data_IF_614012707585
#
_entry.id   IF_614012707585
#
_cell.length_a   1.000
_cell.length_b   1.000
_cell.length_c   1.000
_cell.angle_alpha   90.00
_cell.angle_beta   90.00
_cell.angle_gamma   90.00
#
_symmetry.space_group_name_H-M   'P 1'
#
loop_
_entity.id
_entity.type
_entity.pdbx_description
1 polymer ?
#
# COMPACT_ATOMS: atom_id res chain seq x y z
N UNK A 1 -39.47 -37.15 -28.85
CA UNK A 1 -40.22 -36.15 -28.43
C UNK A 1 -39.59 -35.13 -27.22
N UNK A 2 -39.74 -33.86 -27.01
CA UNK A 2 -39.61 -32.63 -26.40
C UNK A 2 -38.39 -32.42 -26.08
N UNK A 3 -37.43 -31.90 -26.29
CA UNK A 3 -37.47 -30.49 -26.66
C UNK A 3 -37.46 -29.76 -25.49
N UNK A 4 -36.31 -29.49 -24.55
CA UNK A 4 -36.21 -28.49 -23.46
C UNK A 4 -34.69 -27.36 -23.70
N UNK A 5 -35.69 -25.88 -23.79
CA UNK A 5 -34.62 -25.28 -24.39
C UNK A 5 -34.30 -24.49 -23.13
N UNK A 6 -32.51 -24.19 -23.36
CA UNK A 6 -31.30 -23.55 -22.63
C UNK A 6 -31.65 -22.14 -22.50
N UNK A 7 -32.55 -21.12 -21.76
CA UNK A 7 -32.07 -19.83 -21.05
C UNK A 7 -31.00 -19.54 -20.81
N UNK A 8 -30.60 -18.43 -21.71
CA UNK A 8 -29.52 -17.66 -21.73
C UNK A 8 -29.61 -16.54 -20.68
N UNK A 9 -28.32 -16.53 -19.46
CA UNK A 9 -28.48 -15.87 -18.88
C UNK A 9 -27.12 -14.30 -19.61
N UNK A 10 -27.74 -14.04 -20.41
CA UNK A 10 -26.91 -12.79 -20.97
C UNK A 10 -27.78 -11.70 -20.63
N UNK A 11 -28.91 -11.85 -20.20
CA UNK A 11 -29.95 -10.24 -20.08
C UNK A 11 -29.78 -9.56 -18.94
N UNK A 12 -29.44 -10.06 -17.94
CA UNK A 12 -29.04 -9.06 -16.96
C UNK A 12 -28.16 -8.49 -16.53
N UNK A 13 -26.50 -8.52 -17.54
CA UNK A 13 -25.67 -8.06 -17.40
C UNK A 13 -25.75 -6.66 -18.46
N UNK A 14 -26.71 -6.70 -19.29
CA UNK A 14 -27.43 -4.72 -19.87
C UNK A 14 -28.01 -4.02 -18.84
N UNK A 15 -29.22 -4.98 -18.64
CA UNK A 15 -29.79 -4.30 -17.17
C UNK A 15 -29.00 -3.24 -16.20
N UNK A 16 -27.90 -3.58 -15.83
CA UNK A 16 -27.40 -2.94 -14.71
C UNK A 16 -26.50 -1.54 -15.28
N UNK A 17 -25.97 -1.99 -15.96
CA UNK A 17 -24.97 -0.68 -16.68
C UNK A 17 -25.95 -0.07 -17.44
N UNK A 18 -27.30 -0.67 -17.45
CA UNK A 18 -28.36 0.84 -17.76
C UNK A 18 -28.95 1.93 -17.11
N UNK A 19 -29.01 1.48 -15.67
CA UNK A 19 -29.61 1.97 -14.37
C UNK A 19 -28.47 2.30 -13.75
N UNK A 20 -26.97 2.56 -13.86
CA UNK A 20 -25.96 3.10 -13.66
C UNK A 20 -25.64 4.51 -14.65
N UNK A 21 -26.12 4.43 -15.75
CA UNK A 21 -25.82 5.26 -16.94
C UNK A 21 -26.78 6.32 -16.59
N UNK A 22 -28.21 5.58 -16.16
CA UNK A 22 -29.61 6.22 -16.50
C UNK A 22 -29.74 7.12 -14.29
N UNK A 23 -28.94 7.13 -13.72
CA UNK A 23 -28.31 7.68 -12.54
C UNK A 23 -27.90 8.70 -12.65
N UNK A 24 -26.63 8.64 -14.04
CA UNK A 24 -25.92 9.89 -13.95
C UNK A 24 -26.53 10.75 -14.77
N UNK A 25 -27.45 10.32 -15.77
CA UNK A 25 -28.31 10.96 -16.67
C UNK A 25 -29.51 11.39 -16.23
N UNK A 26 -29.62 10.82 -14.48
CA UNK A 26 -30.98 11.23 -14.12
C UNK A 26 -30.57 12.63 -12.88
N UNK A 27 -28.98 12.60 -12.55
CA UNK A 27 -28.77 13.83 -11.53
C UNK A 27 -28.15 14.97 -12.92
N UNK A 28 -28.15 14.86 -14.25
CA UNK A 28 -27.94 15.74 -15.99
C UNK A 28 -29.16 16.46 -16.11
N UNK A 29 -30.32 15.28 -15.61
CA UNK A 29 -31.79 16.18 -16.16
C UNK A 29 -32.27 16.50 -15.04
N UNK A 30 -32.13 16.84 -14.10
CA UNK A 30 -32.58 17.85 -13.14
C UNK A 30 -32.34 18.91 -13.07
N UNK A 31 -31.02 18.97 -13.82
CA UNK A 31 -30.78 20.37 -14.26
C UNK A 31 -30.48 20.54 -15.53
N UNK A 32 -31.44 20.52 -16.44
CA UNK A 32 -31.49 20.74 -17.64
C UNK A 32 -32.15 22.23 -17.54
N UNK A 33 -31.58 23.26 -18.18
CA UNK A 33 -32.67 24.58 -18.35
C UNK A 33 -33.04 24.48 -19.27
N UNK A 34 -34.08 25.42 -20.25
CA UNK A 34 -34.72 25.88 -20.85
C UNK A 34 -34.53 27.32 -21.29
N UNK A 35 -33.64 27.30 -22.00
CA UNK A 35 -33.16 28.86 -21.85
C UNK A 35 -31.65 29.26 -21.68
N UNK A 36 -30.39 28.68 -22.49
CA UNK A 36 -29.02 28.54 -21.72
C UNK A 36 -28.29 29.95 -21.32
N UNK A 37 -28.43 30.89 -22.34
CA UNK A 37 -27.44 32.20 -21.83
C UNK A 37 -27.54 33.24 -21.17
N UNK A 38 -28.81 34.01 -21.00
CA UNK A 38 -29.14 34.55 -20.44
C UNK A 38 -29.52 34.35 -19.12
N UNK A 39 -29.99 33.81 -18.35
CA UNK A 39 -30.40 32.88 -17.31
C UNK A 39 -28.99 32.84 -16.60
N UNK A 40 -28.34 32.22 -17.58
CA UNK A 40 -26.46 31.33 -16.61
C UNK A 40 -25.67 33.11 -16.18
N UNK A 41 -26.17 33.87 -17.19
CA UNK A 41 -25.40 35.25 -16.63
C UNK A 41 -25.96 35.51 -15.70
N UNK A 42 -27.02 35.95 -15.72
CA UNK A 42 -27.81 36.25 -14.21
C UNK A 42 -27.39 35.53 -12.76
N UNK A 43 -27.58 34.41 -12.99
CA UNK A 43 -27.41 33.65 -11.96
C UNK A 43 -25.95 33.78 -11.52
N UNK A 44 -24.99 33.62 -12.38
CA UNK A 44 -23.63 33.91 -12.39
C UNK A 44 -23.15 35.73 -11.33
N UNK A 45 -24.45 36.09 -11.85
CA UNK A 45 -24.07 37.68 -10.80
C UNK A 45 -24.54 37.67 -9.72
N UNK A 46 -25.65 36.94 -9.76
CA UNK A 46 -26.15 36.81 -7.88
C UNK A 46 -25.28 35.89 -7.14
N UNK A 47 -24.67 34.80 -7.70
CA UNK A 47 -23.93 34.06 -6.92
C UNK A 47 -22.35 34.55 -6.55
N UNK A 48 -22.01 35.65 -7.76
CA UNK A 48 -21.00 36.97 -7.33
C UNK A 48 -21.30 37.70 -6.06
N UNK A 49 -22.50 38.03 -6.47
CA UNK A 49 -23.08 38.87 -5.18
C UNK A 49 -23.14 38.00 -3.75
N UNK A 50 -23.75 36.55 -3.60
CA UNK A 50 -23.68 36.27 -2.25
C UNK A 50 -22.05 35.89 -2.17
N UNK A 51 -20.94 35.49 -2.80
CA UNK A 51 -19.31 35.53 -2.44
C UNK A 51 -19.37 37.02 -2.01
N UNK A 52 -19.52 38.44 -2.56
CA UNK A 52 -19.08 39.44 -1.92
C UNK A 52 -19.79 39.59 -0.41
N UNK A 53 -21.00 38.89 -0.15
CA UNK A 53 -21.73 39.10 0.90
C UNK A 53 -21.19 38.06 2.27
N UNK A 54 -20.59 36.50 1.90
CA UNK A 54 -19.83 36.14 2.37
C UNK A 54 -18.22 36.12 2.97
N UNK A 55 -17.86 37.21 2.10
CA UNK A 55 -16.36 37.79 2.29
C UNK A 55 -16.33 38.69 3.41
N UNK A 56 -17.80 38.97 3.65
CA UNK A 56 -17.97 40.40 4.72
C UNK A 56 -18.51 39.25 6.27
N UNK A 57 -19.31 38.71 5.98
CA UNK A 57 -19.48 37.88 7.21
C UNK A 57 -18.46 37.47 7.88
N UNK A 58 -17.35 36.50 6.28
CA UNK A 58 -16.25 35.89 7.10
C UNK A 58 -15.01 36.64 8.11
N UNK A 59 -15.33 38.16 7.93
CA UNK A 59 -14.60 39.03 8.58
C UNK A 59 -14.81 38.95 10.14
N UNK A 60 -16.61 38.78 10.36
CA UNK A 60 -16.72 38.95 11.43
C UNK A 60 -16.98 37.86 12.55
N UNK A 61 -16.80 36.47 12.16
CA UNK A 61 -16.57 35.55 12.56
C UNK A 61 -15.59 34.85 12.94
N UNK A 62 -14.14 35.83 12.36
CA UNK A 62 -12.83 35.27 12.28
C UNK A 62 -12.48 34.44 13.76
N UNK A 63 -12.97 34.97 14.87
CA UNK A 63 -13.00 34.33 16.23
C UNK A 63 -13.51 32.96 16.80
N UNK A 64 -14.54 32.98 15.56
CA UNK A 64 -15.05 31.13 15.88
C UNK A 64 -14.50 30.79 15.06
N UNK A 65 -13.97 29.39 15.35
CA UNK A 65 -13.24 28.97 14.11
C UNK A 65 -14.61 27.75 13.52
N UNK A 66 -15.04 27.41 14.11
CA UNK A 66 -16.05 26.27 13.60
C UNK A 66 -17.03 27.75 12.60
N UNK A 67 -17.68 28.12 12.80
CA UNK A 67 -18.24 29.42 12.23
C UNK A 67 -17.54 29.71 10.88
N UNK A 68 -16.47 30.23 10.88
CA UNK A 68 -14.87 30.37 10.09
C UNK A 68 -14.91 29.41 9.22
N UNK A 69 -14.67 28.33 9.07
CA UNK A 69 -14.32 26.99 8.86
C UNK A 69 -15.65 26.60 7.74
N UNK A 70 -16.60 26.70 8.41
CA UNK A 70 -17.97 26.22 7.47
C UNK A 70 -18.28 27.35 6.39
N UNK A 71 -18.05 29.22 7.02
CA UNK A 71 -18.62 29.86 5.98
C UNK A 71 -17.19 29.78 4.94
N UNK A 72 -16.34 29.37 5.15
CA UNK A 72 -15.35 29.63 4.01
C UNK A 72 -15.40 27.89 3.28
N UNK A 73 -15.83 26.79 3.56
CA UNK A 73 -16.13 25.81 3.15
C UNK A 73 -17.83 26.38 1.69
N UNK A 74 -18.99 27.18 2.68
CA UNK A 74 -19.78 27.58 1.69
C UNK A 74 -19.17 28.65 0.66
N UNK A 75 -18.52 29.62 1.02
CA UNK A 75 -17.56 30.54 -0.23
C UNK A 75 -17.27 29.55 -1.38
N UNK A 76 -16.33 28.48 -0.72
CA UNK A 76 -15.64 27.88 -1.72
C UNK A 76 -16.60 27.36 -2.89
N UNK A 77 -17.79 26.21 -2.59
CA UNK A 77 -19.23 26.11 -2.54
C UNK A 77 -19.68 26.92 -3.96
N UNK A 78 -19.75 27.82 -3.27
CA UNK A 78 -20.76 29.21 -4.23
C UNK A 78 -19.25 30.07 -5.55
N UNK A 79 -18.07 29.76 -5.15
CA UNK A 79 -17.42 30.10 -6.18
C UNK A 79 -17.29 29.30 -6.95
N UNK A 80 -17.33 27.68 -6.92
CA UNK A 80 -17.59 26.57 -7.83
C UNK A 80 -18.65 26.72 -8.42
N UNK A 81 -19.85 26.87 -8.04
CA UNK A 81 -21.39 27.38 -8.78
C UNK A 81 -21.25 28.82 -9.47
N UNK A 82 -20.40 29.34 -9.60
CA UNK A 82 -20.48 30.93 -9.87
C UNK A 82 -19.64 30.63 -11.00
N UNK A 83 -18.48 29.96 -11.07
CA UNK A 83 -17.40 29.59 -11.99
C UNK A 83 -18.35 29.08 -13.31
N UNK A 84 -19.28 27.81 -12.64
CA UNK A 84 -19.86 27.22 -13.82
C UNK A 84 -21.17 27.77 -14.61
N UNK A 85 -21.58 28.47 -13.95
CA UNK A 85 -22.59 29.48 -14.76
C UNK A 85 -21.88 30.53 -15.67
N UNK A 86 -20.53 31.30 -14.99
CA UNK A 86 -20.15 32.40 -15.76
C UNK A 86 -19.04 31.77 -16.79
N UNK A 87 -18.75 30.80 -17.07
CA UNK A 87 -17.91 29.78 -17.75
C UNK A 87 -19.35 29.09 -19.06
N UNK A 88 -20.66 29.30 -19.01
CA UNK A 88 -21.54 28.78 -19.59
C UNK A 88 -21.17 29.65 -21.50
N UNK A 89 -21.59 28.36 -22.73
CA UNK A 89 -21.38 29.56 -23.41
C UNK A 89 -22.37 30.42 -23.91
N UNK A 90 -22.08 31.62 -24.34
CA UNK A 90 -23.21 32.30 -25.31
C UNK A 90 -24.25 31.71 -26.68
N UNK A 91 -25.25 32.75 -27.01
CA UNK A 91 -26.40 32.18 -28.34
C UNK A 91 -24.82 31.86 -29.19
N UNK A 92 -23.71 32.18 -29.48
CA UNK A 92 -22.77 32.22 -30.33
C UNK A 92 -21.86 30.91 -30.13
N UNK A 93 -22.03 30.17 -29.15
CA UNK A 93 -21.04 28.96 -28.79
C UNK A 93 -19.74 29.68 -28.02
N UNK A 94 -19.44 30.73 -27.73
CA UNK A 94 -18.22 31.59 -27.40
C UNK A 94 -18.65 31.41 -25.61
N UNK A 95 -17.38 31.02 -24.69
CA UNK A 95 -17.40 31.20 -23.68
C UNK A 95 -16.08 31.93 -23.32
N UNK A 96 -16.68 33.18 -22.22
CA UNK A 96 -16.12 34.66 -21.47
C UNK A 96 -16.49 34.62 -20.41
N UNK A 97 -16.06 33.87 -19.64
CA UNK A 97 -16.13 34.40 -18.13
C UNK A 97 -15.78 35.44 -17.78
N UNK A 98 -16.61 36.10 -16.99
CA UNK A 98 -16.10 37.90 -16.25
C UNK A 98 -15.80 37.90 -14.93
N UNK A 99 -16.01 36.82 -14.05
CA UNK A 99 -15.77 36.62 -12.52
C UNK A 99 -14.83 36.22 -12.39
N UNK A 100 -14.32 34.56 -13.17
CA UNK A 100 -13.57 33.78 -13.09
C UNK A 100 -11.93 34.17 -12.25
N UNK A 101 -11.22 35.16 -13.61
CA UNK A 101 -10.03 36.06 -13.06
C UNK A 101 -10.16 36.81 -11.75
N UNK A 102 -10.92 37.27 -11.69
CA UNK A 102 -11.53 38.27 -9.54
C UNK A 102 -11.26 37.48 -8.80
N UNK A 103 -12.49 36.07 -8.99
CA UNK A 103 -12.61 35.03 -8.11
C UNK A 103 -11.81 34.15 -7.83
N UNK A 104 -10.79 33.87 -8.89
CA UNK A 104 -9.61 33.26 -8.35
C UNK A 104 -8.59 33.38 -7.67
N UNK A 105 -8.36 34.91 -8.01
CA UNK A 105 -7.34 35.84 -7.39
C UNK A 105 -7.53 36.26 -5.80
N UNK A 106 -8.66 36.56 -5.80
CA UNK A 106 -9.39 37.03 -3.95
C UNK A 106 -9.51 35.51 -3.44
N UNK A 107 -9.76 34.58 -3.82
CA UNK A 107 -10.26 33.06 -3.11
C UNK A 107 -9.27 32.48 -3.08
N UNK A 108 -8.32 32.48 -4.09
CA UNK A 108 -6.68 31.43 -3.61
C UNK A 108 -6.26 31.31 -2.17
N UNK A 109 -6.63 32.73 -1.68
CA UNK A 109 -6.00 32.50 -0.03
C UNK A 109 -6.81 31.54 0.92
N UNK A 110 -7.85 31.28 0.01
CA UNK A 110 -9.08 30.48 1.33
C UNK A 110 -8.80 28.73 0.88
N UNK A 111 -8.04 28.45 0.14
CA UNK A 111 -7.59 26.96 -0.62
C UNK A 111 -6.83 26.14 0.53
N UNK A 112 -6.01 27.17 0.99
CA UNK A 112 -5.46 26.05 2.57
C UNK A 112 -6.03 26.27 3.22
N UNK A 113 -7.39 27.46 3.70
CA UNK A 113 -8.02 27.75 5.00
C UNK A 113 -9.28 25.78 4.76
N UNK A 114 -9.51 25.73 3.14
CA UNK A 114 -10.20 24.60 3.20
C UNK A 114 -9.84 23.20 3.49
N UNK A 115 -8.40 23.22 3.45
CA UNK A 115 -7.84 22.13 3.72
C UNK A 115 -7.69 22.43 5.54
N UNK A 116 -7.62 23.14 6.03
CA UNK A 116 -7.46 23.64 7.49
C UNK A 116 -8.97 23.11 7.95
N UNK A 117 -10.01 23.79 7.62
CA UNK A 117 -11.27 22.73 7.61
C UNK A 117 -11.58 21.44 7.91
N UNK A 118 -10.96 20.92 6.91
CA UNK A 118 -11.08 19.46 6.53
C UNK A 118 -10.37 18.93 7.79
N UNK A 119 -9.05 19.18 7.81
CA UNK A 119 -8.01 18.99 9.24
C UNK A 119 -9.15 18.67 10.49
N UNK A 120 -9.69 19.90 10.64
CA UNK A 120 -10.11 20.67 11.96
C UNK A 120 -11.36 19.32 12.25
N UNK A 121 -12.08 19.10 10.96
CA UNK A 121 -13.54 18.24 10.91
C UNK A 121 -12.86 16.65 11.42
N UNK A 122 -11.80 16.28 10.74
CA UNK A 122 -11.09 15.08 10.83
C UNK A 122 -10.76 14.81 12.43
N UNK A 123 -9.94 16.13 12.69
CA UNK A 123 -9.71 15.94 13.78
C UNK A 123 -10.38 15.37 15.25
N UNK A 124 -11.48 15.85 14.79
CA UNK A 124 -13.02 15.62 15.78
C UNK A 124 -13.24 14.51 15.33
N UNK A 125 -13.08 13.81 14.63
CA UNK A 125 -13.52 12.27 13.79
C UNK A 125 -14.74 12.29 13.39
N UNK A 126 -15.41 13.32 12.71
CA UNK A 126 -16.10 13.88 11.81
C UNK A 126 -15.67 13.27 10.29
N UNK A 127 -15.58 12.09 10.43
CA UNK A 127 -14.95 11.55 8.70
C UNK A 127 -15.89 12.21 7.69
N UNK A 128 -17.07 12.16 7.49
CA UNK A 128 -18.23 11.88 6.77
C UNK A 128 -17.45 13.84 5.66
N UNK A 129 -17.91 15.04 7.36
CA UNK A 129 -17.61 15.97 6.91
C UNK A 129 -16.22 16.08 6.22
N UNK A 130 -15.51 16.12 7.04
CA UNK A 130 -13.79 16.02 6.81
C UNK A 130 -13.62 15.49 4.78
N UNK A 131 -14.40 14.16 4.54
CA UNK A 131 -14.02 13.87 3.26
C UNK A 131 -14.70 14.42 2.14
N UNK A 132 -15.77 15.57 2.35
CA UNK A 132 -16.79 16.26 1.94
C UNK A 132 -15.86 17.25 1.13
N UNK A 133 -15.32 18.14 2.44
CA UNK A 133 -14.66 18.97 2.64
C UNK A 133 -13.17 19.38 1.58
N UNK A 134 -12.27 17.50 2.17
CA UNK A 134 -11.37 17.56 1.21
C UNK A 134 -11.70 17.29 -0.39
N UNK A 135 -12.79 16.58 -0.93
CA UNK A 135 -13.22 16.17 -2.36
C UNK A 135 -13.35 17.76 -2.76
N UNK A 136 -14.32 18.73 -1.83
CA UNK A 136 -14.58 20.14 -2.39
C UNK A 136 -13.20 20.53 -2.58
N UNK A 137 -11.85 20.33 -2.28
CA UNK A 137 -10.69 21.44 -2.31
C UNK A 137 -9.91 20.79 -3.46
N UNK A 138 -10.26 19.34 -3.74
CA UNK A 138 -9.54 18.39 -4.78
C UNK A 138 -10.11 19.20 -6.61
N UNK A 139 -11.65 19.10 -6.03
CA UNK A 139 -12.35 19.78 -6.73
C UNK A 139 -12.01 21.17 -7.75
N UNK A 140 -11.65 22.05 -6.52
CA UNK A 140 -11.25 23.40 -6.70
C UNK A 140 -10.09 23.66 -7.38
N UNK A 141 -8.80 22.70 -7.13
CA UNK A 141 -7.73 23.00 -7.57
C UNK A 141 -7.40 22.33 -8.82
N UNK A 142 -8.63 21.39 -9.40
CA UNK A 142 -8.76 20.76 -10.88
C UNK A 142 -9.98 22.06 -12.13
N UNK A 143 -10.61 22.73 -11.07
CA UNK A 143 -11.00 23.81 -11.94
C UNK A 143 -9.71 25.00 -12.53
N UNK A 144 -10.55 25.35 -13.69
CA UNK A 144 -9.78 26.56 -14.60
C UNK A 144 -9.60 27.82 -13.72
N UNK A 145 -10.60 28.07 -12.38
CA UNK A 145 -10.60 28.94 -11.57
C UNK A 145 -9.50 29.09 -10.48
N UNK A 146 -8.77 28.13 -10.06
CA UNK A 146 -7.85 28.03 -9.37
C UNK A 146 -6.60 27.46 -10.10
N UNK A 147 -6.57 27.29 -11.27
CA UNK A 147 -5.30 26.48 -12.09
C UNK A 147 -4.03 27.16 -11.52
N UNK A 148 -3.23 26.68 -11.33
CA UNK A 148 -1.75 26.76 -11.05
C UNK A 148 -1.74 27.29 -9.27
N UNK A 149 -2.75 26.98 -8.35
CA UNK A 149 -2.71 27.06 -7.26
C UNK A 149 -2.82 26.30 -6.33
N UNK A 150 -2.63 25.20 -6.62
CA UNK A 150 -2.50 23.96 -5.79
C UNK A 150 -0.87 23.70 -5.26
N UNK A 151 -1.13 23.72 -3.80
CA UNK A 151 0.06 23.27 -2.64
C UNK A 151 0.07 22.11 -1.76
N UNK A 152 -1.18 21.50 -1.36
CA UNK A 152 -1.57 20.29 -1.05
C UNK A 152 -2.20 19.44 -1.65
N UNK A 153 -2.22 18.91 -2.69
CA UNK A 153 -3.29 17.85 -3.53
C UNK A 153 -2.55 16.49 -2.96
N UNK A 154 -1.19 16.54 -2.75
CA UNK A 154 -0.90 15.32 -2.12
C UNK A 154 -1.09 14.82 -0.55
N UNK A 155 -1.21 15.82 0.41
CA UNK A 155 -2.17 15.80 1.94
C UNK A 155 -3.33 15.42 1.42
N UNK A 156 -3.95 16.44 0.91
CA UNK A 156 -5.49 16.10 0.64
C UNK A 156 -6.16 14.63 -0.08
N UNK A 157 -5.34 14.32 -0.89
CA UNK A 157 -5.46 12.78 -1.56
C UNK A 157 -5.16 11.80 -1.10
N UNK A 158 -4.34 12.03 0.11
CA UNK A 158 -3.47 11.00 0.52
C UNK A 158 -4.82 10.88 2.04
N UNK A 159 -5.38 12.08 2.52
CA UNK A 159 -6.46 12.24 3.63
C UNK A 159 -7.75 11.40 3.14
N UNK A 160 -8.21 11.60 1.37
CA UNK A 160 -9.32 11.19 0.89
C UNK A 160 -9.42 9.74 0.63
N UNK A 161 -7.91 9.33 0.34
CA UNK A 161 -7.63 8.14 0.03
C UNK A 161 -7.48 7.25 1.69
N UNK A 162 -7.36 7.65 2.18
CA UNK A 162 -7.65 7.07 4.19
C UNK A 162 -8.40 6.68 4.47
N UNK A 163 -9.53 7.93 4.34
CA UNK A 163 -11.05 8.24 4.52
C UNK A 163 -11.70 7.00 3.63
N UNK A 164 -11.24 6.89 2.53
CA UNK A 164 -12.20 5.90 1.58
C UNK A 164 -11.77 4.43 1.87
N UNK A 165 -10.35 3.87 2.13
CA UNK A 165 -10.00 2.88 2.63
C UNK A 165 -11.02 2.52 4.03
N UNK A 166 -11.17 3.02 4.80
CA UNK A 166 -11.73 3.15 6.05
C UNK A 166 -13.19 2.77 5.88
N UNK A 167 -13.83 3.40 4.56
CA UNK A 167 -15.08 3.02 3.98
C UNK A 167 -15.63 1.64 3.59
N UNK A 168 -13.79 1.09 3.30
CA UNK A 168 -14.41 0.02 2.34
C UNK A 168 -14.28 -0.05 0.94
N UNK A 169 -14.55 1.55 0.50
CA UNK A 169 -14.35 2.00 -0.59
C UNK A 169 -12.99 1.68 -1.45
N UNK A 170 -12.39 0.61 -1.99
CA UNK A 170 -11.15 0.00 -2.39
C UNK A 170 -10.99 1.04 -3.32
N UNK A 171 -11.97 1.26 -4.31
CA UNK A 171 -11.58 1.81 -5.84
C UNK A 171 -11.27 3.28 -5.93
N UNK A 172 -12.23 3.75 -4.53
CA UNK A 172 -11.87 5.11 -4.43
C UNK A 172 -10.55 5.55 -3.69
N UNK A 173 -10.10 4.91 -2.62
CA UNK A 173 -9.32 4.51 -1.95
C UNK A 173 -7.92 4.19 -2.69
N UNK A 174 -7.73 3.76 -3.75
CA UNK A 174 -6.44 3.82 -4.78
C UNK A 174 -6.36 4.34 -5.63
N UNK A 175 -7.29 5.26 -6.17
CA UNK A 175 -7.67 6.50 -7.33
C UNK A 175 -6.98 7.44 -6.51
N UNK A 176 -7.41 7.71 -5.22
CA UNK A 176 -6.72 9.06 -4.40
C UNK A 176 -5.02 8.66 -4.48
N UNK A 177 -4.95 7.62 -3.35
CA UNK A 177 -3.55 6.74 -3.27
C UNK A 177 -2.97 7.25 -4.68
N UNK A 178 -3.37 6.65 -6.00
CA UNK A 178 -2.01 7.21 -7.18
C UNK A 178 -2.17 8.42 -7.48
N UNK A 179 -3.00 9.45 -6.72
CA UNK A 179 -2.70 11.43 -7.18
C UNK A 179 -1.52 11.51 -5.69
N UNK A 180 -1.59 11.17 -4.50
CA UNK A 180 -0.75 11.29 -3.57
C UNK A 180 0.31 10.57 -3.24
N UNK A 181 0.57 9.47 -4.12
CA UNK A 181 2.23 9.22 -4.64
C UNK A 181 2.80 10.01 -5.20
N UNK A 182 2.63 10.90 -5.84
CA UNK A 182 3.70 11.88 -6.68
C UNK A 182 4.10 12.94 -5.68
N UNK A 183 3.51 13.28 -4.46
CA UNK A 183 4.09 13.72 -3.36
C UNK A 183 4.99 13.09 -2.52
N UNK A 184 5.98 13.67 -2.36
CA UNK A 184 7.34 13.00 -1.22
C UNK A 184 6.74 12.47 -0.45
N UNK A 185 6.25 13.76 0.20
CA UNK A 185 5.63 13.68 1.66
C UNK A 185 4.77 12.16 2.23
N UNK A 186 3.98 12.08 0.98
CA UNK A 186 2.92 11.08 1.27
C UNK A 186 3.13 9.75 0.55
N UNK A 187 3.74 9.87 -0.36
CA UNK A 187 4.56 8.79 -1.19
C UNK A 187 4.11 7.33 -0.30
N UNK A 188 4.95 6.96 0.64
CA UNK A 188 5.15 5.93 1.16
C UNK A 188 3.63 5.56 1.57
N UNK A 189 2.96 6.55 2.11
CA UNK A 189 1.87 5.78 3.23
C UNK A 189 0.89 5.71 1.91
N UNK A 190 0.78 6.46 0.87
CA UNK A 190 -0.17 6.37 -0.02
C UNK A 190 0.04 4.96 -0.79
N UNK A 191 1.48 4.82 -1.11
CA UNK A 191 1.78 3.54 -1.33
C UNK A 191 1.45 1.80 -0.55
N UNK A 192 1.24 2.18 1.25
CA UNK A 192 0.44 1.17 1.70
C UNK A 192 -0.62 1.29 1.55
N UNK A 193 -1.53 1.88 1.39
CA UNK A 193 -3.22 2.17 1.39
C UNK A 193 -3.31 1.22 0.06
N UNK A 194 -3.06 1.70 -1.26
CA UNK A 194 -2.70 1.45 -2.57
C UNK A 194 -2.74 -0.47 -2.81
N UNK A 195 -1.44 -0.64 -1.99
CA UNK A 195 -1.24 -1.88 -1.44
C UNK A 195 -2.55 -2.66 -1.00
N UNK A 196 -2.66 -2.46 0.21
CA UNK A 196 -3.73 -2.80 0.64
C UNK A 196 -5.32 -2.99 -0.12
N UNK A 197 -5.47 -1.95 -0.86
CA UNK A 197 -6.73 -2.43 -1.68
C UNK A 197 -6.42 -3.30 -2.29
N UNK A 198 -5.42 -3.06 -3.21
CA UNK A 198 -5.49 -4.26 -4.12
C UNK A 198 -5.52 -5.41 -3.99
N UNK A 199 -4.59 -6.05 -2.50
CA UNK A 199 -4.51 -6.75 -1.87
C UNK A 199 -6.49 -7.78 -1.41
N UNK A 200 -7.33 -6.95 -1.60
CA UNK A 200 -8.44 -7.19 -1.63
C UNK A 200 -9.55 -7.71 -2.58
N UNK A 201 -8.31 -7.98 -3.80
CA UNK A 201 -9.18 -7.48 -5.32
C UNK A 201 -8.25 -8.67 -5.85
N UNK A 202 -7.30 -10.06 -5.41
CA UNK A 202 -6.27 -10.58 -6.06
C UNK A 202 -7.13 -11.68 -6.78
N UNK A 203 -8.01 -11.22 -7.80
CA UNK A 203 -9.03 -12.16 -8.16
C UNK A 203 -8.19 -12.80 -9.87
N UNK A 204 -6.90 -12.20 -10.23
CA UNK A 204 -6.69 -12.45 -11.75
C UNK A 204 -5.67 -12.54 -11.69
N UNK A 205 -4.52 -13.45 -12.85
CA UNK A 205 -2.89 -13.14 -12.85
C UNK A 205 -2.58 -11.56 -12.73
N UNK A 206 -3.57 -10.81 -13.47
CA UNK A 206 -3.18 -9.14 -13.99
C UNK A 206 -3.29 -8.43 -12.71
N UNK A 207 -4.03 -8.75 -11.64
CA UNK A 207 -4.32 -8.16 -10.62
C UNK A 207 -2.99 -8.88 -9.86
N UNK A 208 -2.48 -9.72 -9.76
CA UNK A 208 -1.99 -10.50 -9.06
C UNK A 208 -0.20 -9.71 -9.70
N UNK A 209 -0.07 -9.55 -10.89
CA UNK A 209 0.86 -8.95 -11.54
C UNK A 209 1.18 -7.21 -10.77
N UNK A 210 -0.24 -6.51 -11.06
CA UNK A 210 0.23 -5.29 -10.73
C UNK A 210 0.54 -5.16 -9.32
N UNK A 211 -0.31 -6.10 -8.06
CA UNK A 211 0.08 -5.99 -6.64
C UNK A 211 1.44 -6.16 -6.64
N UNK A 212 2.18 -7.10 -7.00
CA UNK A 212 3.42 -7.39 -6.84
C UNK A 212 4.34 -6.39 -7.45
N UNK A 213 4.51 -5.53 -8.49
CA UNK A 213 5.21 -4.81 -8.76
C UNK A 213 4.53 -3.63 -7.71
N UNK A 214 3.72 -3.04 -7.58
CA UNK A 214 3.43 -2.02 -6.46
C UNK A 214 3.96 -2.57 -5.18
N UNK A 215 3.70 -3.80 -4.50
CA UNK A 215 4.39 -4.28 -3.30
C UNK A 215 6.38 -3.69 -3.48
N UNK A 216 6.71 -4.34 -4.64
CA UNK A 216 8.59 -4.45 -4.78
C UNK A 216 8.39 -2.47 -4.71
N UNK A 217 8.27 -1.97 -5.27
CA UNK A 217 8.05 -0.59 -5.99
C UNK A 217 8.41 0.02 -4.09
N UNK A 218 7.11 -0.62 -3.65
CA UNK A 218 6.83 0.25 -1.91
C UNK A 218 8.16 -0.40 -1.14
N UNK A 219 8.39 -1.70 -1.43
CA UNK A 219 9.72 -2.06 -0.49
C UNK A 219 11.03 -1.65 -0.90
N UNK A 220 11.55 -1.08 -2.13
CA UNK A 220 12.30 0.04 -2.79
C UNK A 220 12.00 1.10 -2.31
N UNK A 221 11.16 2.33 -1.79
CA UNK A 221 11.11 2.94 -1.21
C UNK A 221 11.34 2.92 0.37
N UNK A 222 11.11 2.01 0.84
CA UNK A 222 10.74 1.59 1.97
C UNK A 222 12.01 0.40 2.37
N UNK A 223 13.42 -0.02 1.98
CA UNK A 223 13.68 -0.96 2.04
C UNK A 223 14.39 -1.73 3.89
N UNK A 224 14.44 -1.13 4.66
CA UNK A 224 14.50 -1.50 6.18
C UNK A 224 13.52 -1.64 6.51
N UNK A 225 12.02 -1.83 6.36
CA UNK A 225 10.86 -1.87 6.74
C UNK A 225 10.39 -3.24 6.20
N UNK A 226 10.61 -3.84 6.99
CA UNK A 226 10.30 -5.60 7.66
C UNK A 226 9.29 -6.07 7.37
N UNK A 227 8.36 -5.29 6.99
CA UNK A 227 6.44 -5.71 7.14
C UNK A 227 6.95 -5.97 5.62
N UNK A 228 7.02 -5.09 4.68
CA UNK A 228 7.23 -4.97 3.07
C UNK A 228 7.91 -6.10 2.71
N UNK A 229 8.96 -6.27 3.18
CA UNK A 229 9.62 -7.49 2.66
C UNK A 229 9.19 -9.00 3.13
N UNK A 230 8.38 -8.82 4.52
CA UNK A 230 8.04 -10.03 4.65
C UNK A 230 6.49 -10.15 3.99
N UNK A 231 6.02 -9.42 3.11
CA UNK A 231 4.78 -9.56 2.76
C UNK A 231 5.29 -10.24 1.00
N UNK A 232 6.70 -9.76 0.79
CA UNK A 232 6.67 -10.26 -0.67
C UNK A 232 7.00 -11.79 -0.34
N UNK A 233 8.00 -12.26 0.51
CA UNK A 233 8.03 -13.44 0.90
C UNK A 233 6.81 -14.30 0.97
N UNK A 234 5.72 -13.66 1.76
CA UNK A 234 4.83 -14.59 2.13
C UNK A 234 3.65 -14.99 0.69
N UNK A 235 3.58 -13.60 -0.49
CA UNK A 235 3.03 -14.17 -1.52
C UNK A 235 4.16 -14.87 -2.45
N UNK A 236 5.54 -15.21 -2.52
CA UNK A 236 5.99 -15.75 -2.89
C UNK A 236 5.81 -17.07 -2.91
N UNK A 237 6.26 -16.86 -1.59
CA UNK A 237 5.83 -18.67 -0.67
C UNK A 237 4.64 -19.23 -0.73
N UNK A 238 3.78 -18.31 -1.17
CA UNK A 238 2.38 -18.68 -1.35
C UNK A 238 2.02 -18.77 -3.01
N UNK A 239 3.24 -19.06 -3.87
CA UNK A 239 3.13 -19.69 -5.46
C UNK A 239 3.69 -21.10 -5.38
N UNK A 240 3.28 -22.00 -6.56
CA UNK A 240 3.39 -22.92 -6.80
C UNK A 240 4.69 -23.35 -6.89
N UNK A 241 5.04 -22.28 -7.90
CA UNK A 241 6.51 -22.61 -8.25
C UNK A 241 7.54 -21.52 -7.28
N UNK A 242 8.51 -22.21 -6.93
CA UNK A 242 9.05 -21.37 -5.90
C UNK A 242 10.39 -20.87 -6.36
N UNK A 243 10.32 -20.74 -7.87
CA UNK A 243 11.53 -20.40 -8.34
C UNK A 243 11.58 -18.25 -8.37
N UNK A 244 10.34 -18.46 -8.38
CA UNK A 244 10.21 -16.85 -8.03
C UNK A 244 10.79 -16.34 -6.76
N UNK A 245 10.21 -17.12 -5.52
CA UNK A 245 10.86 -16.82 -4.50
C UNK A 245 12.73 -16.87 -4.69
N UNK A 246 13.16 -17.90 -4.94
CA UNK A 246 15.09 -17.66 -5.21
C UNK A 246 15.07 -16.78 -5.71
N UNK A 247 14.65 -16.66 -7.45
CA UNK A 247 14.99 -15.19 -7.60
C UNK A 247 14.86 -13.64 -7.05
N UNK A 248 13.75 -13.50 -6.50
CA UNK A 248 12.94 -12.46 -5.42
C UNK A 248 14.69 -12.27 -4.46
N UNK A 249 15.16 -13.31 -3.76
CA UNK A 249 16.32 -13.39 -2.80
C UNK A 249 17.43 -13.10 -3.32
N UNK A 250 17.79 -13.79 -4.86
CA UNK A 250 18.74 -13.27 -5.42
C UNK A 250 18.86 -11.79 -5.88
N UNK A 251 17.83 -11.28 -6.32
CA UNK A 251 17.62 -9.71 -7.03
C UNK A 251 17.98 -8.67 -5.52
N UNK A 252 17.48 -8.87 -4.77
CA UNK A 252 17.33 -8.47 -3.35
C UNK A 252 18.66 -8.35 -2.61
N UNK A 253 20.00 -9.24 -2.73
CA UNK A 253 21.10 -9.58 -1.98
C UNK A 253 21.64 -8.78 -2.99
N UNK A 254 21.58 -8.76 -4.71
CA UNK A 254 22.18 -8.20 -5.57
C UNK A 254 22.25 -6.56 -5.40
N UNK A 255 20.90 -6.33 -4.86
CA UNK A 255 20.45 -4.90 -4.59
C UNK A 255 21.00 -4.45 -3.69
N UNK A 256 20.64 -5.20 -2.44
CA UNK A 256 21.02 -4.81 -0.65
C UNK A 256 22.28 -5.72 -0.34
N UNK A 257 23.23 -6.30 -0.75
CA UNK A 257 24.20 -7.39 0.04
C UNK A 257 24.17 -7.41 1.37
N UNK A 258 23.90 -5.68 2.27
CA UNK A 258 23.82 -6.05 3.70
C UNK A 258 22.39 -5.93 4.30
N UNK A 259 21.47 -6.79 3.34
CA UNK A 259 20.10 -7.35 3.51
C UNK A 259 20.44 -8.69 4.60
N UNK A 260 20.50 -8.69 6.04
CA UNK A 260 20.57 -10.14 6.34
C UNK A 260 19.48 -11.24 6.20
N UNK A 261 18.08 -10.99 5.88
CA UNK A 261 17.19 -11.47 5.57
C UNK A 261 16.97 -12.05 4.44
N UNK A 262 17.42 -11.34 3.45
CA UNK A 262 17.54 -11.91 1.83
C UNK A 262 18.51 -12.57 2.16
N UNK A 263 19.83 -12.53 2.59
CA UNK A 263 20.92 -14.22 2.53
C UNK A 263 19.84 -14.68 3.93
N UNK A 264 19.20 -14.88 4.81
CA UNK A 264 18.94 -16.05 5.35
C UNK A 264 17.49 -16.71 4.42
N UNK A 265 16.47 -16.25 3.82
CA UNK A 265 15.72 -16.21 2.91
C UNK A 265 16.37 -17.44 1.69
N UNK A 266 17.52 -17.17 1.25
CA UNK A 266 18.18 -17.60 0.51
C UNK A 266 18.85 -19.02 1.42
N UNK A 267 19.26 -19.09 2.28
CA UNK A 267 19.87 -20.30 3.06
C UNK A 267 18.75 -21.38 3.06
N UNK A 268 17.45 -20.70 3.52
CA UNK A 268 15.98 -21.44 4.01
C UNK A 268 15.76 -22.11 2.02
N UNK A 269 16.00 -21.45 1.29
CA UNK A 269 15.48 -21.99 0.00
C UNK A 269 16.54 -22.86 0.08
N UNK A 270 17.65 -22.93 0.23
CA UNK A 270 18.96 -24.10 0.00
C UNK A 270 18.63 -25.28 0.80
N UNK A 271 18.02 -24.88 1.94
CA UNK A 271 18.18 -25.74 3.22
C UNK A 271 16.59 -26.93 3.07
N UNK A 272 15.99 -26.47 1.94
CA UNK A 272 14.66 -27.06 1.77
C UNK A 272 15.10 -27.99 0.88
N UNK A 273 16.18 -27.75 -0.26
CA UNK A 273 16.66 -28.36 -1.56
C UNK A 273 17.62 -29.37 -0.81
N UNK A 274 18.42 -29.47 0.12
CA UNK A 274 19.13 -30.28 0.74
C UNK A 274 20.28 -29.81 0.22
N UNK A 275 20.73 -28.42 -0.06
CA UNK A 275 22.18 -27.93 -0.63
C UNK A 275 22.64 -27.40 1.00
N UNK A 276 23.32 -28.27 1.50
CA UNK A 276 23.43 -27.84 2.90
C UNK A 276 25.05 -26.72 3.24
N UNK A 277 25.66 -27.18 2.06
CA UNK A 277 26.90 -26.24 2.28
C UNK A 277 26.36 -24.83 1.46
N UNK A 278 25.63 -24.74 1.10
CA UNK A 278 25.10 -23.54 0.27
C UNK A 278 24.03 -23.03 1.67
N UNK A 279 23.67 -23.64 1.89
CA UNK A 279 22.51 -22.86 3.13
C UNK A 279 23.32 -22.73 4.18
N UNK A 280 24.67 -23.13 4.66
CA UNK A 280 25.56 -22.85 5.62
C UNK A 280 26.15 -21.81 5.56
N UNK A 281 26.75 -21.24 4.37
CA UNK A 281 27.30 -20.59 3.55
C UNK A 281 26.61 -18.56 3.62
N UNK A 282 24.60 -19.13 3.33
CA UNK A 282 24.33 -18.30 3.18
C UNK A 282 23.84 -17.29 4.40
N UNK A 283 23.17 -18.52 5.77
CA UNK A 283 22.90 -18.01 7.12
C UNK A 283 24.36 -17.68 7.98
N UNK A 284 25.57 -18.00 7.60
CA UNK A 284 26.83 -17.47 8.02
C UNK A 284 26.98 -16.14 7.49
N UNK A 285 26.79 -15.68 6.12
CA UNK A 285 26.80 -14.40 5.50
C UNK A 285 25.21 -13.68 6.40
N UNK A 286 24.05 -14.04 6.72
CA UNK A 286 23.70 -13.33 7.51
C UNK A 286 24.13 -12.97 8.98
N UNK A 287 24.37 -13.98 9.52
CA UNK A 287 24.88 -13.65 10.79
C UNK A 287 26.52 -12.85 10.65
N UNK A 288 27.15 -12.58 9.74
CA UNK A 288 28.27 -11.94 9.16
C UNK A 288 27.59 -10.36 9.51
N UNK A 289 26.32 -10.25 9.17
CA UNK A 289 26.03 -8.81 9.04
C UNK A 289 25.24 -8.43 10.22
N UNK A 290 25.03 -9.71 11.00
CA UNK A 290 23.88 -9.48 12.49
C UNK A 290 24.08 -10.56 13.06
N UNK A 291 25.83 -10.37 14.22
CA UNK A 291 25.85 -11.49 14.61
C UNK A 291 24.82 -12.16 16.18
N UNK A 292 24.11 -10.77 16.26
CA UNK A 292 22.65 -11.31 17.30
C UNK A 292 21.24 -12.02 16.26
N UNK A 293 21.64 -12.14 15.11
CA UNK A 293 20.25 -12.95 14.23
C UNK A 293 20.27 -14.26 15.11
N UNK A 294 18.95 -14.44 16.10
CA UNK A 294 19.73 -16.10 16.62
C UNK A 294 18.88 -16.75 15.78
N UNK A 295 17.97 -16.77 14.99
CA UNK A 295 17.35 -17.59 14.08
C UNK A 295 18.30 -18.55 12.86
N UNK A 296 19.22 -17.06 12.63
CA UNK A 296 20.49 -17.61 11.38
C UNK A 296 21.47 -18.40 12.01
N UNK A 297 21.94 -17.62 13.25
CA UNK A 297 23.15 -18.29 13.91
C UNK A 297 22.47 -20.05 14.59
N UNK A 298 21.39 -20.12 14.45
CA UNK A 298 20.51 -21.91 14.84
C UNK A 298 20.63 -22.21 13.82
N UNK A 299 20.03 -21.63 12.36
CA UNK A 299 19.81 -22.61 11.11
C UNK A 299 21.24 -22.94 10.74
N UNK A 300 22.35 -22.59 10.99
CA UNK A 300 23.66 -22.92 10.84
C UNK A 300 23.55 -24.29 11.50
N UNK A 301 23.80 -24.16 12.52
CA UNK A 301 23.44 -25.31 13.59
C UNK A 301 22.33 -26.43 12.92
N UNK A 302 21.50 -26.37 12.62
CA UNK A 302 20.65 -27.43 12.36
C UNK A 302 21.07 -27.53 10.94
N UNK A 303 21.52 -26.97 9.80
CA UNK A 303 22.13 -27.70 8.49
C UNK A 303 23.54 -28.62 8.69
N UNK A 304 24.37 -27.99 9.71
CA UNK A 304 25.38 -28.77 10.29
C UNK A 304 24.78 -30.46 10.50
N UNK A 305 23.57 -30.36 11.50
CA UNK A 305 23.05 -31.71 11.83
C UNK A 305 22.25 -32.04 10.72
N UNK A 306 21.87 -31.73 9.95
CA UNK A 306 21.46 -32.15 8.71
C UNK A 306 22.45 -33.17 7.93
N UNK A 307 23.70 -32.17 7.45
CA UNK A 307 24.40 -32.86 6.56
C UNK A 307 25.14 -33.64 7.69
N UNK A 308 25.16 -33.74 8.85
CA UNK A 308 26.06 -35.06 9.31
C UNK A 308 24.98 -36.31 9.21
N UNK A 309 23.52 -36.11 9.54
CA UNK A 309 22.43 -37.37 9.18
C UNK A 309 22.88 -38.04 7.71
N UNK A 310 22.54 -36.92 6.95
CA UNK A 310 22.67 -37.42 5.19
C UNK A 310 23.78 -37.88 5.10
N UNK A 311 24.87 -37.71 5.65
CA UNK A 311 25.92 -38.45 5.14
C UNK A 311 26.50 -39.39 5.98
N UNK A 312 25.60 -39.69 7.15
CA UNK A 312 25.93 -40.95 8.11
C UNK A 312 25.03 -41.82 6.90
N UNK A 313 23.71 -41.79 6.59
CA UNK A 313 22.32 -42.83 6.03
C UNK A 313 23.11 -43.04 4.70
N UNK A 314 24.17 -41.72 3.92
CA UNK A 314 24.41 -42.68 3.02
C UNK A 314 25.78 -43.48 2.81
N UNK A 315 26.09 -43.66 4.17
CA UNK A 315 27.38 -44.16 4.18
C UNK A 315 27.41 -45.35 5.39
N UNK A 316 26.59 -45.69 5.39
CA UNK A 316 26.20 -46.93 6.67
C UNK A 316 25.72 -47.91 5.47
N UNK A 317 26.76 -49.36 5.93
CA UNK A 317 26.58 -50.37 5.14
C UNK A 317 25.14 -51.09 5.43
N UNK A 318 24.49 -52.27 5.23
CA UNK A 318 23.75 -52.85 5.06
C UNK A 318 23.58 -53.21 6.38
N UNK A 319 24.98 -53.22 7.37
CA UNK A 319 25.05 -53.89 9.18
C UNK A 319 25.23 -52.78 9.92
N UNK A 320 24.54 -51.51 9.32
CA UNK A 320 24.79 -49.74 9.93
C UNK A 320 26.23 -49.89 10.60
N UNK A 321 26.98 -50.17 9.61
CA UNK A 321 28.15 -49.79 9.91
C UNK A 321 29.00 -48.84 9.40
N UNK A 322 29.96 -48.27 9.79
CA UNK A 322 30.62 -46.96 9.17
C UNK A 322 32.53 -46.99 9.46
N UNK A 323 32.85 -47.03 8.48
CA UNK A 323 34.44 -46.89 8.89
C UNK A 323 34.56 -45.84 9.68
N UNK A 324 36.19 -45.92 10.49
CA UNK A 324 36.60 -45.15 11.14
C UNK A 324 37.05 -43.44 10.93
N UNK A 325 37.14 -43.27 9.43
CA UNK A 325 37.50 -42.25 8.76
C UNK A 325 36.15 -41.75 8.53
N UNK A 326 34.90 -42.12 8.07
CA UNK A 326 33.66 -41.53 7.91
C UNK A 326 33.24 -41.44 9.00
N UNK A 327 33.20 -42.09 10.46
CA UNK A 327 32.84 -41.65 11.57
C UNK A 327 33.48 -40.65 12.26
N UNK A 328 34.72 -40.33 11.92
CA UNK A 328 35.35 -39.10 12.10
C UNK A 328 35.07 -38.18 11.48
N UNK A 329 34.42 -37.91 10.23
CA UNK A 329 33.96 -36.82 9.41
C UNK A 329 32.65 -36.13 9.37
N UNK A 330 31.53 -37.65 10.30
CA UNK A 330 30.07 -37.22 11.21
C UNK A 330 30.34 -36.58 12.09
N UNK A 331 31.47 -36.75 13.01
CA UNK A 331 31.61 -36.32 14.35
C UNK A 331 32.07 -34.94 14.03
N UNK A 332 32.68 -34.76 13.29
CA UNK A 332 33.24 -33.20 12.68
C UNK A 332 32.37 -32.43 12.90
N UNK A 333 31.13 -32.93 11.59
CA UNK A 333 30.08 -32.09 11.49
C UNK A 333 29.05 -32.03 12.89
N UNK A 334 28.85 -32.76 13.74
CA UNK A 334 28.58 -32.76 14.87
C UNK A 334 28.86 -31.68 15.87
N UNK A 335 30.32 -31.73 15.82
CA UNK A 335 30.96 -30.35 17.19
C UNK A 335 30.98 -29.26 15.66
N UNK A 336 31.08 -28.84 14.80
CA UNK A 336 30.21 -27.74 14.47
C UNK A 336 28.76 -27.52 14.87
N UNK A 337 28.10 -28.08 14.32
CA UNK A 337 26.82 -27.84 14.68
C UNK A 337 26.49 -27.41 16.26
N UNK A 338 27.64 -28.52 17.13
CA UNK A 338 27.25 -28.13 18.51
C UNK A 338 27.39 -26.38 19.05
N UNK A 339 28.75 -26.20 18.12
CA UNK A 339 29.42 -24.66 18.39
C UNK A 339 28.32 -23.93 18.26
N UNK A 340 27.39 -24.13 16.92
CA UNK A 340 26.51 -22.91 16.36
C UNK A 340 25.12 -23.19 17.85
N UNK A 341 25.05 -24.33 18.09
CA UNK A 341 23.85 -24.11 18.92
C UNK A 341 24.19 -23.52 20.23
N UNK A 342 25.37 -24.40 20.77
CA UNK A 342 25.66 -23.13 22.21
C UNK A 342 25.72 -21.57 22.18
N UNK A 343 26.12 -21.20 20.80
CA UNK A 343 26.24 -19.94 20.19
C UNK A 343 24.54 -19.62 20.55
N UNK A 344 23.69 -19.79 19.81
CA UNK A 344 22.38 -20.09 19.95
C UNK A 344 21.77 -19.84 21.18
N UNK A 345 22.17 -20.80 22.06
CA UNK A 345 21.83 -20.45 23.72
C UNK A 345 22.10 -19.04 24.64
N UNK A 346 23.42 -18.56 23.87
CA UNK A 346 24.19 -17.35 24.47
C UNK A 346 23.53 -16.34 23.83
N UNK A 347 22.30 -16.15 22.94
CA UNK A 347 21.84 -15.63 22.63
C UNK A 347 20.07 -15.23 22.73
N UNK A 348 19.89 -16.77 23.26
CA UNK A 348 18.45 -16.74 23.88
C UNK A 348 18.17 -17.76 25.06
N UNK A 349 18.90 -17.58 25.86
CA UNK A 349 19.00 -18.24 27.25
C UNK A 349 17.94 -18.75 27.65
N UNK A 350 16.69 -18.45 27.49
CA UNK A 350 15.71 -19.26 27.80
C UNK A 350 15.03 -19.97 26.67
N UNK A 351 15.68 -20.08 25.48
CA UNK A 351 14.23 -20.42 24.54
C UNK A 351 13.23 -20.11 24.23
N UNK A 352 13.18 -18.72 24.40
CA UNK A 352 12.14 -18.17 24.03
C UNK A 352 11.74 -17.85 22.57
N UNK A 353 12.67 -17.79 21.79
CA UNK A 353 12.96 -17.45 20.63
C UNK A 353 12.78 -18.54 19.61
N UNK A 354 13.35 -19.85 20.36
CA UNK A 354 13.90 -20.58 19.10
C UNK A 354 14.24 -22.15 19.97
N UNK A 355 13.09 -23.42 19.92
CA UNK A 355 13.38 -24.46 20.66
C UNK A 355 14.63 -25.06 20.51
N UNK A 356 16.17 -24.54 20.60
CA UNK A 356 17.15 -25.25 20.57
C UNK A 356 17.67 -25.96 21.59
N UNK A 357 16.95 -26.19 22.85
CA UNK A 357 18.02 -27.04 23.96
C UNK A 357 17.68 -28.58 23.32
N UNK A 358 16.22 -28.53 22.92
CA UNK A 358 16.10 -30.64 22.27
C UNK A 358 17.40 -30.90 21.27
N UNK A 359 17.12 -29.68 20.02
CA UNK A 359 18.28 -30.47 19.35
C UNK A 359 20.00 -30.57 20.33
N UNK A 360 20.36 -29.30 21.04
CA UNK A 360 21.72 -29.76 21.26
C UNK A 360 21.99 -30.90 22.35
N UNK A 361 20.98 -31.13 23.50
CA UNK A 361 20.95 -32.33 23.98
C UNK A 361 21.24 -33.76 22.96
N UNK A 362 20.40 -33.68 21.75
CA UNK A 362 20.62 -34.66 20.98
C UNK A 362 22.06 -34.60 20.44
N UNK A 363 22.43 -33.57 19.80
CA UNK A 363 24.05 -33.81 19.61
C UNK A 363 25.34 -33.84 20.48
N UNK A 364 24.90 -33.26 21.83
CA UNK A 364 25.53 -33.56 22.50
C UNK A 364 25.96 -35.34 23.06
N UNK A 365 24.40 -36.02 23.01
CA UNK A 365 24.68 -36.83 23.04
C UNK A 365 25.45 -38.61 22.21
N UNK A 366 25.29 -37.53 20.87
CA UNK A 366 26.19 -38.24 19.51
C UNK A 366 27.28 -38.38 20.26
N UNK A 367 27.76 -36.85 20.52
CA UNK A 367 29.02 -36.72 20.68
C UNK A 367 29.67 -37.32 21.86
N UNK A 368 28.67 -37.96 23.08
CA UNK A 368 29.24 -38.74 24.19
C UNK A 368 29.72 -37.73 25.37
N UNK A 369 28.42 -36.45 25.20
CA UNK A 369 28.84 -35.01 26.29
C UNK A 369 27.93 -35.47 26.87
#
# INVERSE_FOLDING_TARGET
MQSLVACCPFSLFFLMKRCVILSFLLLCTLFSPPCVGQNARRTAKTMNAEIDGLLQELSAVKQDTAAYYKGVVQLMKDAVICDYFDSKPDKKGKSSPRYRMTNGKRLSPYLSVLVDAGMYEYSRRKNEEAMEIFKLYLDCVERPLFQGKDNNMGLVAYYVSLLSYGKEDFAEAERYADVALKDSNYAKDAAEIKINCMKTHLESQQDSARYITALVELHDMAPTNDVYFKMLIDYFSGLKDRTQLAEFAAEEIKKRPDNKRAWALKGEISMQNKEWDEAIVCFRQAVAIDSSYVQAVYDVGICYVSKAEELRDSLEDDRHKLTKSDANRIKALYQEARDWLVRTSGLDENGQLIEWKKILDQVNKVLGL
#
